data_IF_060964269685
#
_entry.id   IF_060964269685
#
_cell.length_a   1.000
_cell.length_b   1.000
_cell.length_c   1.000
_cell.angle_alpha   90.00
_cell.angle_beta   90.00
_cell.angle_gamma   90.00
#
_symmetry.space_group_name_H-M   'P 1'
#
loop_
_entity.id
_entity.type
_entity.pdbx_description
1 polymer ?
#
# COMPACT_ATOMS: atom_id res chain seq x y z
N UNK A 1 -56.27 37.46 -2.60
CA UNK A 1 -56.16 37.04 -0.97
C UNK A 1 -56.02 35.30 -1.42
N UNK A 2 -54.69 35.24 -1.11
CA UNK A 2 -54.08 34.98 0.12
C UNK A 2 -54.36 33.19 0.42
N UNK A 3 -53.24 32.65 1.11
CA UNK A 3 -51.97 32.78 1.61
C UNK A 3 -50.86 32.25 1.64
N UNK A 4 -49.79 32.21 1.66
CA UNK A 4 -48.39 31.77 1.82
C UNK A 4 -48.71 31.73 3.63
N UNK A 5 -48.12 30.30 3.42
CA UNK A 5 -48.32 29.31 4.91
C UNK A 5 -47.13 28.55 5.12
N UNK A 6 -45.96 29.20 5.57
CA UNK A 6 -44.49 28.64 5.65
C UNK A 6 -44.65 28.47 7.13
N UNK A 7 -44.49 27.41 7.87
CA UNK A 7 -44.12 27.01 9.12
C UNK A 7 -43.81 25.18 9.42
N UNK A 8 -42.64 24.62 9.22
CA UNK A 8 -41.75 24.31 10.20
C UNK A 8 -41.66 22.94 11.12
N UNK A 9 -41.17 22.38 11.20
CA UNK A 9 -40.77 21.27 11.77
C UNK A 9 -39.20 20.67 11.40
N UNK A 10 -38.47 21.27 11.80
CA UNK A 10 -36.89 21.23 12.46
C UNK A 10 -37.02 20.31 13.35
N UNK A 11 -36.49 18.79 13.30
CA UNK A 11 -36.19 18.31 14.18
C UNK A 11 -34.83 17.76 13.88
N UNK A 12 -33.74 17.04 14.75
CA UNK A 12 -32.50 17.94 14.96
C UNK A 12 -31.85 16.48 14.53
N UNK A 13 -31.27 16.48 13.04
CA UNK A 13 -30.32 15.11 12.69
C UNK A 13 -29.06 15.35 12.80
N UNK A 14 -28.32 14.56 14.14
CA UNK A 14 -26.98 14.83 14.27
C UNK A 14 -26.19 15.00 13.41
N UNK A 15 -25.15 15.75 13.19
CA UNK A 15 -23.90 15.83 12.31
C UNK A 15 -22.91 14.86 12.93
N UNK A 16 -23.33 13.21 12.09
CA UNK A 16 -22.81 12.37 11.73
C UNK A 16 -21.62 12.68 10.52
N UNK A 17 -20.52 13.62 10.84
CA UNK A 17 -19.49 13.53 9.69
C UNK A 17 -19.26 12.06 9.70
N UNK A 18 -19.63 11.52 8.35
CA UNK A 18 -19.55 10.43 7.37
C UNK A 18 -18.47 10.20 7.18
N UNK A 19 -17.69 9.30 8.50
CA UNK A 19 -16.39 8.82 8.70
C UNK A 19 -16.24 8.13 7.06
N UNK A 20 -15.73 9.17 5.95
CA UNK A 20 -15.63 8.13 4.59
C UNK A 20 -14.54 7.61 5.26
N UNK A 21 -14.63 6.25 5.18
CA UNK A 21 -13.75 4.91 4.92
C UNK A 21 -12.49 4.94 3.57
N UNK A 22 -11.67 5.39 3.53
CA UNK A 22 -10.57 5.47 2.46
C UNK A 22 -10.84 4.18 2.04
N UNK A 23 -10.95 4.25 0.17
CA UNK A 23 -11.11 3.07 -0.72
C UNK A 23 -10.35 2.45 -0.07
N UNK A 24 -9.24 2.56 -0.26
CA UNK A 24 -8.39 1.40 -0.58
C UNK A 24 -7.93 0.70 0.62
N UNK A 25 -8.26 1.35 1.72
CA UNK A 25 -8.60 0.51 3.50
C UNK A 25 -9.63 -0.31 3.28
N UNK A 26 -10.47 0.12 2.78
CA UNK A 26 -12.08 -0.75 2.47
C UNK A 26 -12.15 -1.75 1.74
N UNK A 27 -11.05 -1.27 0.47
CA UNK A 27 -10.79 -2.94 -0.27
C UNK A 27 -9.54 -3.43 0.45
N UNK A 28 -8.78 -3.27 1.10
CA UNK A 28 -7.50 -3.88 1.85
C UNK A 28 -8.55 -4.46 2.93
N UNK A 29 -9.29 -3.84 3.31
CA UNK A 29 -10.01 -5.22 4.60
C UNK A 29 -10.95 -6.12 3.80
N UNK A 30 -11.72 -5.73 2.97
CA UNK A 30 -12.74 -6.79 1.88
C UNK A 30 -12.00 -7.99 1.42
N UNK A 31 -10.87 -7.64 0.99
CA UNK A 31 -10.00 -8.47 0.40
C UNK A 31 -9.35 -9.54 1.55
N UNK A 32 -9.07 -9.14 2.86
CA UNK A 32 -8.76 -9.95 4.18
C UNK A 32 -9.90 -10.91 4.18
N UNK A 33 -11.25 -10.56 3.81
CA UNK A 33 -12.04 -11.39 4.34
C UNK A 33 -13.01 -11.91 3.37
N UNK A 34 -12.63 -11.70 1.99
CA UNK A 34 -13.29 -12.71 0.93
C UNK A 34 -13.80 -13.38 0.97
N UNK A 35 -13.03 -14.57 1.82
CA UNK A 35 -13.18 -15.80 2.03
C UNK A 35 -14.16 -16.15 2.69
N UNK A 36 -14.70 -15.65 3.72
CA UNK A 36 -15.58 -15.66 4.32
C UNK A 36 -16.66 -14.98 4.32
N UNK A 37 -16.94 -13.73 3.79
CA UNK A 37 -17.84 -12.87 3.90
C UNK A 37 -18.07 -12.73 2.00
N UNK A 38 -19.69 -12.53 1.70
CA UNK A 38 -19.94 -11.91 0.32
C UNK A 38 -18.87 -10.71 0.30
N UNK A 39 -18.11 -10.48 -0.78
CA UNK A 39 -18.11 -8.94 -1.22
C UNK A 39 -18.80 -8.25 -1.48
N UNK A 40 -20.00 -8.40 -2.00
CA UNK A 40 -21.13 -7.34 -2.33
C UNK A 40 -21.98 -6.67 -0.74
N UNK A 41 -21.82 -8.19 0.20
CA UNK A 41 -22.43 -7.47 1.42
C UNK A 41 -21.48 -6.73 2.12
N UNK A 42 -20.18 -6.71 2.58
CA UNK A 42 -19.22 -5.52 2.52
C UNK A 42 -18.93 -4.37 2.07
N UNK A 43 -18.91 -4.30 0.42
CA UNK A 43 -19.26 -2.73 0.08
C UNK A 43 -20.09 -2.54 -0.12
N UNK A 44 -21.41 -2.82 0.26
CA UNK A 44 -22.50 -2.28 1.19
C UNK A 44 -22.40 -1.71 1.86
N UNK A 45 -21.92 -2.63 3.34
CA UNK A 45 -21.47 -2.27 4.43
C UNK A 45 -20.58 -0.64 4.26
N UNK A 46 -19.51 -0.93 4.12
CA UNK A 46 -18.54 -0.19 3.73
C UNK A 46 -19.07 1.09 2.71
N UNK A 47 -19.96 1.40 2.50
CA UNK A 47 -19.87 2.35 1.26
C UNK A 47 -19.63 2.04 0.10
N UNK A 48 -18.98 1.41 -0.39
CA UNK A 48 -17.78 1.11 -1.58
C UNK A 48 -18.71 0.16 -2.73
N UNK A 49 -18.05 0.93 -3.96
CA UNK A 49 -18.57 0.43 -4.99
C UNK A 49 -17.71 -1.34 -5.10
N UNK A 50 -18.29 -1.91 -5.84
CA UNK A 50 -18.09 -3.63 -6.32
C UNK A 50 -17.19 -3.15 -7.38
N UNK A 51 -17.81 -2.72 -8.10
CA UNK A 51 -17.38 -2.19 -9.48
C UNK A 51 -15.57 -1.63 -8.66
N UNK A 52 -15.60 -1.17 -8.12
CA UNK A 52 -14.37 -0.34 -7.78
C UNK A 52 -13.26 -1.22 -6.88
N UNK A 53 -14.04 -2.00 -6.31
CA UNK A 53 -13.08 -3.21 -5.83
C UNK A 53 -12.60 -3.89 -6.51
N UNK A 54 -13.39 -4.71 -7.65
CA UNK A 54 -12.84 -5.58 -8.74
C UNK A 54 -12.16 -4.60 -9.72
N UNK A 55 -11.81 -3.26 -10.07
CA UNK A 55 -11.08 -2.40 -10.44
C UNK A 55 -9.69 -2.29 -9.55
N UNK A 56 -10.07 -2.17 -8.69
CA UNK A 56 -9.01 -1.93 -7.43
C UNK A 56 -8.24 -3.32 -7.87
N UNK A 57 -8.58 -4.48 -7.24
CA UNK A 57 -8.14 -5.79 -7.54
C UNK A 57 -7.25 -6.14 -8.66
N UNK A 58 -8.06 -5.84 -9.81
CA UNK A 58 -7.24 -6.32 -11.17
C UNK A 58 -6.92 -5.28 -11.76
N UNK A 59 -6.21 -3.98 -11.06
CA UNK A 59 -5.47 -3.05 -11.27
C UNK A 59 -4.13 -3.40 -11.53
N UNK A 60 -3.25 -4.00 -12.56
CA UNK A 60 -2.02 -4.25 -12.98
C UNK A 60 -0.55 -3.38 -12.24
N UNK A 61 -0.18 -4.19 -11.35
CA UNK A 61 1.28 -2.90 -11.02
C UNK A 61 1.69 -2.01 -12.23
N UNK A 62 1.83 -0.72 -11.81
CA UNK A 62 2.33 -0.16 -13.00
C UNK A 62 3.69 -0.68 -13.29
N UNK A 63 4.03 -0.32 -15.12
CA UNK A 63 5.44 -0.80 -15.08
C UNK A 63 6.87 -0.42 -14.32
N UNK A 64 6.47 0.92 -13.17
CA UNK A 64 7.36 1.39 -12.52
C UNK A 64 6.97 0.14 -11.21
N UNK A 65 5.78 -0.14 -10.59
CA UNK A 65 6.03 -0.99 -9.63
C UNK A 65 6.50 -2.12 -9.31
N UNK A 66 6.36 -3.20 -11.14
CA UNK A 66 6.94 -4.40 -11.45
C UNK A 66 8.50 -4.14 -11.40
N UNK A 67 9.06 -2.92 -12.06
CA UNK A 67 10.19 -2.83 -11.90
C UNK A 67 11.10 -2.42 -10.49
N UNK A 68 10.77 -1.83 -9.71
CA UNK A 68 10.63 -1.59 -8.23
C UNK A 68 10.57 -3.00 -7.63
N UNK A 69 9.49 -3.81 -7.87
CA UNK A 69 9.74 -5.51 -6.77
C UNK A 69 10.65 -6.63 -7.40
N UNK A 70 10.72 -6.28 -9.00
CA UNK A 70 12.44 -6.97 -9.20
C UNK A 70 13.37 -6.61 -8.75
N UNK A 71 13.99 -5.61 -9.14
CA UNK A 71 14.80 -4.29 -7.60
C UNK A 71 15.01 -5.02 -6.60
N UNK A 72 13.86 -4.67 -6.09
CA UNK A 72 13.12 -5.24 -4.35
C UNK A 72 14.02 -6.75 -4.37
N UNK A 73 13.18 -7.49 -5.18
CA UNK A 73 13.85 -8.82 -5.05
C UNK A 73 15.34 -9.33 -5.19
N UNK A 74 15.84 -8.59 -5.83
CA UNK A 74 17.73 -7.92 -6.13
C UNK A 74 17.96 -7.99 -5.02
N UNK A 75 17.63 -6.89 -4.42
CA UNK A 75 18.36 -6.37 -3.36
C UNK A 75 18.15 -7.06 -2.16
N UNK A 76 17.10 -8.11 -1.78
CA UNK A 76 17.00 -8.77 -0.98
C UNK A 76 18.18 -9.82 -1.26
N UNK A 77 17.92 -10.65 -2.18
CA UNK A 77 18.91 -11.34 -2.65
C UNK A 77 20.32 -11.24 -2.03
N UNK A 78 20.84 -10.18 -2.40
CA UNK A 78 22.46 -9.39 -2.24
C UNK A 78 22.38 -9.32 -0.72
N UNK A 79 21.22 -9.12 -0.05
CA UNK A 79 21.25 -8.54 1.23
C UNK A 79 21.70 -9.61 2.07
N UNK A 80 20.55 -11.35 2.07
CA UNK A 80 20.28 -12.01 2.62
C UNK A 80 21.57 -12.78 2.08
N UNK A 81 22.58 -12.93 0.98
CA UNK A 81 23.62 -13.49 0.75
C UNK A 81 24.93 -13.04 1.12
N UNK A 82 24.99 -11.81 2.07
CA UNK A 82 25.82 -11.18 2.32
C UNK A 82 25.61 -11.46 3.99
N UNK A 83 24.80 -12.23 4.82
CA UNK A 83 24.42 -12.46 6.19
C UNK A 83 23.57 -10.97 6.66
N UNK A 84 23.29 -10.26 5.50
CA UNK A 84 22.66 -8.69 6.27
C UNK A 84 23.46 -7.92 6.17
N UNK A 85 24.25 -7.59 6.24
CA UNK A 85 25.94 -6.98 6.42
C UNK A 85 25.71 -5.74 5.27
N UNK A 86 25.38 -5.68 4.20
CA UNK A 86 25.48 -5.02 3.19
C UNK A 86 24.22 -4.01 4.02
N UNK A 87 25.26 -2.80 3.59
CA UNK A 87 24.17 -1.01 3.49
C UNK A 87 24.00 -1.16 2.21
N UNK A 88 23.04 -0.18 2.05
CA UNK A 88 22.85 0.66 0.33
C UNK A 88 24.37 0.68 -0.24
N UNK A 89 25.13 1.27 -0.21
CA UNK A 89 26.66 1.22 -1.05
C UNK A 89 27.14 -0.03 -1.36
N UNK A 90 27.10 -1.08 -0.83
CA UNK A 90 27.58 -2.43 -0.98
C UNK A 90 26.91 -2.69 -1.78
N UNK A 91 25.15 -2.85 -1.49
CA UNK A 91 24.60 -3.67 -2.54
C UNK A 91 24.16 -2.74 -3.75
N UNK A 92 24.48 -1.56 -3.77
CA UNK A 92 24.59 -0.63 -5.10
C UNK A 92 26.04 -1.09 -6.15
N UNK A 93 27.00 -1.13 -5.35
CA UNK A 93 28.14 -1.84 -5.80
C UNK A 93 27.60 -3.64 -6.46
N UNK A 94 27.10 -4.68 -5.69
CA UNK A 94 26.59 -5.62 -6.25
C UNK A 94 25.82 -5.70 -7.32
N UNK A 95 24.81 -5.05 -7.40
CA UNK A 95 24.16 -4.57 -8.61
C UNK A 95 24.68 -3.98 -9.39
N UNK A 96 25.81 -3.08 -9.62
CA UNK A 96 26.59 -2.73 -10.64
C UNK A 96 27.24 -3.77 -11.31
N UNK A 97 28.35 -4.89 -10.33
CA UNK A 97 28.83 -6.00 -11.18
C UNK A 97 27.38 -7.20 -11.27
N UNK A 98 26.48 -7.13 -11.49
CA UNK A 98 25.18 -7.74 -12.37
C UNK A 98 24.95 -7.08 -13.75
N UNK A 99 25.16 -5.65 -13.76
CA UNK A 99 25.19 -4.63 -14.84
C UNK A 99 23.52 -3.93 -14.87
N UNK A 100 23.20 -3.79 -13.27
CA UNK A 100 22.18 -3.34 -13.19
C UNK A 100 22.82 -1.49 -12.94
N UNK A 101 21.80 -0.79 -13.54
CA UNK A 101 22.37 0.58 -12.90
C UNK A 101 21.08 1.21 -12.44
N UNK A 102 21.50 1.06 -11.38
CA UNK A 102 20.10 2.25 -10.73
C UNK A 102 20.86 2.91 -9.88
N UNK A 103 20.06 3.82 -9.21
CA UNK A 103 20.54 5.10 -8.13
C UNK A 103 20.47 4.43 -6.66
N UNK A 104 21.50 5.59 -5.65
CA UNK A 104 21.09 4.82 -4.78
C UNK A 104 20.51 5.19 -3.60
N UNK A 105 19.49 6.28 -3.95
CA UNK A 105 18.31 6.97 -3.67
C UNK A 105 17.30 5.75 -3.98
N UNK A 106 17.09 5.25 -4.82
CA UNK A 106 15.62 3.88 -5.38
C UNK A 106 16.41 3.02 -3.94
N UNK A 107 17.72 2.85 -4.49
CA UNK A 107 18.15 1.52 -3.54
C UNK A 107 17.55 1.59 -2.02
N UNK A 108 18.14 3.19 -1.78
CA UNK A 108 17.41 3.15 -0.12
C UNK A 108 16.74 3.00 0.17
N UNK A 109 15.48 3.96 -1.12
CA UNK A 109 13.95 3.86 -0.43
C UNK A 109 13.38 2.20 -0.49
N UNK A 110 13.85 1.44 -1.39
CA UNK A 110 13.22 0.18 -1.47
C UNK A 110 13.83 -0.97 -0.24
N UNK A 111 14.99 -0.59 -0.15
CA UNK A 111 15.49 -1.35 1.43
C UNK A 111 14.54 -0.74 2.70
N UNK A 112 14.74 0.69 2.67
CA UNK A 112 13.62 0.64 4.16
C UNK A 112 11.56 0.28 3.58
N UNK A 113 11.49 0.43 2.10
CA UNK A 113 10.09 -0.37 2.87
C UNK A 113 10.48 -2.19 2.74
N UNK A 114 11.10 -2.24 3.05
CA UNK A 114 11.28 -3.67 2.93
C UNK A 114 11.76 -3.73 4.56
N UNK A 115 12.43 -3.23 4.96
CA UNK A 115 12.94 -3.31 6.67
C UNK A 115 13.94 -3.31 6.90
N UNK A 116 14.96 -3.73 5.27
CA UNK A 116 16.36 -3.99 5.55
C UNK A 116 17.58 -2.76 5.77
N UNK A 117 18.30 -2.89 6.53
CA UNK A 117 19.20 -2.40 7.20
C UNK A 117 21.05 -3.03 6.93
N UNK A 118 21.82 -2.86 6.45
CA UNK A 118 23.01 -3.22 6.60
C UNK A 118 23.42 -3.30 8.19
N UNK A 119 23.76 -4.36 8.59
CA UNK A 119 24.61 -3.76 10.04
C UNK A 119 25.78 -3.73 9.97
N UNK A 120 26.23 -3.20 10.95
CA UNK A 120 27.93 -3.00 11.62
C UNK A 120 28.12 -3.93 11.32
N UNK A 121 29.15 -4.95 11.30
CA UNK A 121 30.25 -6.13 11.12
C UNK A 121 29.64 -6.84 12.82
N UNK A 122 28.84 -8.00 12.78
CA UNK A 122 29.11 -8.72 14.15
C UNK A 122 29.83 -8.71 14.60
N UNK A 123 29.91 -8.44 16.09
CA UNK A 123 31.04 -8.02 17.17
C UNK A 123 30.96 -9.78 17.27
N UNK A 124 31.77 -9.77 16.65
CA UNK A 124 31.67 -11.78 17.68
C UNK A 124 30.59 -12.64 18.46
N UNK A 125 31.39 -13.95 17.50
CA UNK A 125 30.40 -15.14 18.09
C UNK A 125 31.47 -16.02 17.87
#
# INVERSE_FOLDING_TARGET
MSENGREGQQGPGSDLEAVQIDPQSGYEFITAHEADFPVAAMCRALGLSRSGYYSWVRRPPSAHARRDDELARRIHAIWSASGGSYGRPRIHAALQQEGIRVGQKRIGRLMKSMGLRGGSPPSDR
#
